data_IF_023621705313
#
_entry.id   IF_023621705313
#
_cell.length_a   1.000
_cell.length_b   1.000
_cell.length_c   1.000
_cell.angle_alpha   90.00
_cell.angle_beta   90.00
_cell.angle_gamma   90.00
#
_symmetry.space_group_name_H-M   'P 1'
#
loop_
_entity.id
_entity.type
_entity.pdbx_description
1 polymer ?
#
# COMPACT_ATOMS: atom_id res chain seq x y z
N UNK A 1 8.91 5.18 -10.05
CA UNK A 1 8.52 3.69 -10.03
C UNK A 1 7.67 3.44 -8.80
N UNK A 2 6.21 2.75 -8.99
CA UNK A 2 5.54 2.35 -7.52
C UNK A 2 6.66 0.67 -7.50
N UNK A 3 6.78 0.63 -6.04
CA UNK A 3 7.98 -0.40 -5.56
C UNK A 3 7.09 -1.25 -4.72
N UNK A 4 6.67 -2.53 -5.24
CA UNK A 4 6.16 -3.09 -4.34
C UNK A 4 6.82 -4.06 -3.28
N UNK A 5 8.19 -3.36 -3.17
CA UNK A 5 9.25 -4.32 -2.64
C UNK A 5 9.22 -4.65 -1.38
N UNK A 6 8.91 -5.45 -0.58
CA UNK A 6 8.28 -6.48 0.63
C UNK A 6 6.59 -6.44 0.53
N UNK A 7 5.76 -5.98 -0.90
CA UNK A 7 4.39 -6.28 -0.32
C UNK A 7 4.11 -7.41 -0.57
N UNK A 8 3.46 -8.11 0.75
CA UNK A 8 2.99 -9.62 0.52
C UNK A 8 1.06 -9.73 -0.31
N UNK A 9 1.27 -10.66 -0.81
CA UNK A 9 -0.58 -10.28 -1.31
C UNK A 9 -1.28 -10.83 -0.45
N UNK A 10 -1.26 -10.78 1.06
CA UNK A 10 -1.90 -10.85 1.89
C UNK A 10 -1.72 -9.31 2.58
N UNK A 11 -0.74 -8.79 2.81
CA UNK A 11 -0.87 -7.16 3.14
C UNK A 11 -1.43 -6.07 2.10
N UNK A 12 -1.48 -6.96 0.88
CA UNK A 12 -2.22 -6.12 -0.38
C UNK A 12 -3.68 -6.31 -0.02
N UNK A 13 -4.53 -7.89 0.05
CA UNK A 13 -5.63 -7.72 0.52
C UNK A 13 -6.12 -6.98 1.50
N UNK A 14 -5.34 -6.80 2.50
CA UNK A 14 -5.73 -6.54 3.91
C UNK A 14 -5.96 -4.15 3.34
N UNK A 15 -5.09 -4.46 2.78
CA UNK A 15 -4.70 -3.06 2.45
C UNK A 15 -6.19 -2.42 1.59
N UNK A 16 -6.23 -3.25 0.47
CA UNK A 16 -7.43 -3.18 -0.45
C UNK A 16 -8.66 -3.10 0.35
N UNK A 17 -8.83 -4.48 1.17
CA UNK A 17 -10.45 -4.23 2.59
C UNK A 17 -10.03 -2.90 3.27
N UNK A 18 -9.06 -2.37 3.73
CA UNK A 18 -9.27 -0.74 4.67
C UNK A 18 -8.37 -1.26 5.41
N UNK A 19 -7.79 -2.22 6.00
CA UNK A 19 -7.36 -2.39 6.97
C UNK A 19 -5.85 -1.66 7.23
N UNK A 20 -5.77 -1.31 8.22
CA UNK A 20 -4.26 -0.45 8.72
C UNK A 20 -3.57 -1.16 8.29
N UNK A 21 -2.80 -1.56 7.33
CA UNK A 21 -1.19 -1.86 7.48
C UNK A 21 -0.42 -1.43 7.51
N UNK A 22 0.45 -2.04 8.12
CA UNK A 22 2.07 -1.45 8.27
C UNK A 22 2.85 -1.41 7.49
N UNK A 23 3.78 -0.31 7.00
CA UNK A 23 4.47 -0.30 6.32
C UNK A 23 5.36 -1.41 6.31
N UNK A 24 5.71 -2.26 4.87
CA UNK A 24 6.47 -3.03 5.27
C UNK A 24 8.44 -3.20 5.38
N UNK A 25 8.43 -1.69 4.64
CA UNK A 25 10.13 -1.88 4.70
C UNK A 25 10.37 -0.96 6.17
N UNK A 26 9.25 -0.04 6.73
CA UNK A 26 9.58 1.13 7.61
C UNK A 26 9.05 0.31 9.81
N UNK A 27 7.96 -0.64 9.36
CA UNK A 27 7.46 -1.41 10.33
C UNK A 27 6.61 0.10 11.04
N UNK A 28 6.97 1.55 11.29
CA UNK A 28 6.59 2.66 11.63
C UNK A 28 5.16 3.19 11.81
N UNK A 29 5.29 3.23 10.11
CA UNK A 29 3.91 4.03 10.22
C UNK A 29 3.12 2.82 8.94
N UNK A 30 1.69 3.38 8.75
CA UNK A 30 0.75 3.03 8.20
C UNK A 30 0.88 3.02 6.85
N UNK A 31 0.65 2.47 5.75
CA UNK A 31 0.07 2.96 4.45
C UNK A 31 -1.30 3.46 4.23
N UNK A 32 -1.13 4.72 4.13
CA UNK A 32 -2.35 5.77 3.35
C UNK A 32 -2.17 5.90 1.71
N UNK A 33 -3.79 5.24 1.85
CA UNK A 33 -4.00 5.56 0.22
C UNK A 33 -3.56 6.87 -0.55
N UNK A 34 -3.23 7.15 -1.17
CA UNK A 34 -2.87 8.62 -1.76
C UNK A 34 -3.64 8.93 -3.05
N UNK A 35 -4.05 8.17 -3.80
CA UNK A 35 -5.77 8.50 -4.58
C UNK A 35 -6.76 7.75 -4.33
N UNK A 36 -8.35 8.66 -3.53
CA UNK A 36 -9.18 7.64 -3.78
C UNK A 36 -9.88 8.21 -5.45
N UNK A 37 -9.73 7.41 -6.17
CA UNK A 37 -10.26 7.63 -6.92
C UNK A 37 -11.41 6.37 -7.75
N UNK A 38 -12.54 6.74 -7.95
CA UNK A 38 -13.97 6.04 -7.80
C UNK A 38 -13.90 4.74 -8.40
N UNK A 39 -12.47 4.30 -9.49
CA UNK A 39 -12.14 3.49 -10.31
C UNK A 39 -10.85 2.81 -10.74
N UNK A 40 -9.66 3.61 -9.19
CA UNK A 40 -8.17 3.20 -9.49
C UNK A 40 -8.16 2.70 -8.08
N UNK A 41 -8.11 0.97 -8.68
CA UNK A 41 -6.72 0.52 -7.80
C UNK A 41 -5.35 0.68 -6.93
N UNK A 42 -6.18 1.20 -6.01
CA UNK A 42 -5.51 1.92 -4.73
C UNK A 42 -4.65 1.92 -4.65
N UNK A 43 -3.65 2.78 -4.98
CA UNK A 43 -2.14 3.39 -4.55
C UNK A 43 -1.70 3.69 -2.87
N UNK A 44 -0.97 3.03 -2.48
CA UNK A 44 -0.85 3.59 -0.73
C UNK A 44 0.67 3.97 -1.03
N UNK A 45 1.00 5.00 -0.45
CA UNK A 45 2.17 5.83 -0.02
C UNK A 45 2.59 5.61 1.71
N UNK A 46 3.71 5.33 1.94
CA UNK A 46 4.13 5.34 3.07
C UNK A 46 4.62 7.09 3.69
N UNK A 47 3.95 7.86 4.31
CA UNK A 47 4.62 9.31 4.61
C UNK A 47 6.08 8.89 5.49
N UNK A 48 6.44 7.83 6.27
CA UNK A 48 7.88 8.30 7.08
C UNK A 48 8.54 7.93 5.42
N UNK A 49 8.79 6.63 4.98
CA UNK A 49 9.54 6.26 3.36
C UNK A 49 9.54 7.16 2.16
N UNK A 50 8.11 7.54 2.08
CA UNK A 50 7.96 7.97 0.61
C UNK A 50 7.49 6.89 -0.38
N UNK A 51 8.04 5.59 0.05
CA UNK A 51 7.17 4.18 -0.79
C UNK A 51 5.98 4.65 -1.41
N UNK A 52 5.60 4.12 -2.72
CA UNK A 52 4.51 4.12 -3.08
C UNK A 52 4.00 2.55 -3.21
N UNK A 53 2.99 1.71 -2.77
CA UNK A 53 2.86 0.39 -3.20
C UNK A 53 1.83 0.47 -3.90
N UNK A 54 1.35 -0.38 -4.65
CA UNK A 54 0.07 -0.83 -5.89
C UNK A 54 -0.48 -1.88 -5.60
N UNK A 55 -1.05 -2.65 -4.40
CA UNK A 55 -1.76 -4.09 -4.02
C UNK A 55 -2.32 -4.35 -5.00
N UNK A 56 -2.72 -3.74 -6.10
CA UNK A 56 -3.76 -4.31 -6.56
C UNK A 56 -3.06 -4.82 -8.34
N UNK A 57 -1.87 -4.16 -8.23
CA UNK A 57 -0.87 -5.10 -9.32
C UNK A 57 -0.08 -6.18 -8.91
N UNK A 58 -0.84 -6.88 -7.84
CA UNK A 58 -0.29 -8.31 -7.03
C UNK A 58 -1.03 -9.53 -7.15
N UNK A 59 -2.48 -8.83 -7.27
CA UNK A 59 -3.30 -9.99 -7.59
C UNK A 59 -4.17 -10.01 -9.03
#
# INVERSE_FOLDING_TARGET
MPTNTNLTRELALDLIRGKRTPCPRCGEAALLPRHSHKNANTEFKCPRCGEVYKPCRLI
#
